data_IF_201569049990
#
_entry.id   IF_201569049990
#
_cell.length_a   1.000
_cell.length_b   1.000
_cell.length_c   1.000
_cell.angle_alpha   90.00
_cell.angle_beta   90.00
_cell.angle_gamma   90.00
#
_symmetry.space_group_name_H-M   'P 1'
#
loop_
_entity.id
_entity.type
_entity.pdbx_description
1 polymer ?
#
# COMPACT_ATOMS: atom_id res chain seq x y z
N UNK A 1 -12.22 -13.69 4.91
CA UNK A 1 -12.20 -14.18 3.71
C UNK A 1 -10.44 -14.15 3.50
N UNK A 2 -10.21 -15.18 2.63
CA UNK A 2 -9.04 -14.95 2.43
C UNK A 2 -8.26 -14.65 1.32
N UNK A 3 -7.30 -13.64 1.72
CA UNK A 3 -6.79 -12.82 0.69
C UNK A 3 -5.68 -13.30 -0.03
N UNK A 4 -6.18 -13.17 -1.30
CA UNK A 4 -5.37 -13.56 -3.04
C UNK A 4 -4.12 -12.70 -2.60
N UNK A 5 -2.97 -13.63 -2.88
CA UNK A 5 -2.01 -13.02 -3.18
C UNK A 5 -1.66 -12.68 -4.52
N UNK A 6 -1.29 -11.29 -4.92
CA UNK A 6 -1.45 -11.09 -6.35
C UNK A 6 -0.47 -11.89 -7.20
N UNK A 7 -0.97 -12.61 -8.18
CA UNK A 7 -0.36 -12.83 -9.29
C UNK A 7 0.65 -11.95 -10.28
N UNK A 8 0.34 -10.56 -10.36
CA UNK A 8 0.65 -9.71 -10.85
C UNK A 8 1.03 -8.23 -10.57
N UNK A 9 2.53 -7.81 -10.94
CA UNK A 9 2.80 -6.00 -10.23
C UNK A 9 1.91 -5.59 -11.11
N UNK A 10 1.46 -5.56 -12.35
CA UNK A 10 0.91 -4.69 -13.06
C UNK A 10 -0.46 -4.06 -12.74
N UNK A 11 -1.09 -5.11 -11.95
CA UNK A 11 -2.26 -4.67 -11.46
C UNK A 11 -2.63 -3.92 -10.04
N UNK A 12 -1.09 -3.93 -9.62
CA UNK A 12 -0.79 -3.29 -8.16
C UNK A 12 -0.55 -1.79 -8.24
N UNK A 13 -1.33 -0.87 -7.37
CA UNK A 13 -0.34 0.69 -7.33
C UNK A 13 0.74 0.53 -5.83
N UNK A 14 0.51 -0.39 -5.41
CA UNK A 14 1.32 -0.79 -4.00
C UNK A 14 1.61 -2.18 -3.68
N UNK A 15 2.97 -2.54 -3.81
CA UNK A 15 3.47 -3.76 -2.88
C UNK A 15 4.20 -3.66 -2.17
N UNK A 16 4.73 -4.15 -0.81
CA UNK A 16 5.52 -4.12 -0.43
C UNK A 16 5.97 -5.77 0.58
N UNK A 17 6.69 -6.00 0.91
CA UNK A 17 7.43 -7.57 1.46
C UNK A 17 8.27 -7.36 2.07
N UNK A 18 8.11 -7.46 3.46
CA UNK A 18 9.77 -7.20 4.48
C UNK A 18 9.36 -7.84 5.80
N UNK A 19 10.23 -7.76 6.19
CA UNK A 19 10.81 -8.45 8.10
C UNK A 19 10.36 -7.56 9.02
N UNK A 20 9.50 -7.46 9.50
CA UNK A 20 9.56 -6.42 10.97
C UNK A 20 10.00 -7.30 12.24
N UNK A 21 11.23 -7.03 12.86
CA UNK A 21 11.54 -7.45 13.89
C UNK A 21 12.08 -8.95 13.07
N UNK A 22 11.27 -10.22 13.73
CA UNK A 22 10.90 -11.54 13.55
C UNK A 22 9.45 -11.80 12.79
N UNK A 23 9.05 -10.94 12.91
CA UNK A 23 7.46 -10.86 11.94
C UNK A 23 7.67 -10.53 10.33
N UNK A 24 6.76 -11.61 9.48
CA UNK A 24 6.95 -10.90 8.25
C UNK A 24 5.51 -10.26 7.94
N UNK A 25 5.32 -8.86 6.81
CA UNK A 25 4.32 -8.85 6.31
C UNK A 25 4.49 -8.18 4.88
N UNK A 26 3.61 -9.02 4.41
CA UNK A 26 3.59 -9.23 2.56
C UNK A 26 2.20 -8.01 2.71
N UNK A 27 2.30 -6.89 1.71
CA UNK A 27 1.09 -5.74 1.90
C UNK A 27 0.98 -5.50 -0.06
N UNK A 28 -0.38 -5.56 -0.22
CA UNK A 28 -0.52 -4.94 -1.57
C UNK A 28 -1.89 -4.57 -1.94
N UNK A 29 -1.92 -3.57 -2.84
CA UNK A 29 -3.13 -3.04 -2.89
C UNK A 29 -3.27 -2.96 -4.28
N UNK A 30 -4.51 -3.28 -4.56
CA UNK A 30 -4.76 -3.44 -6.02
C UNK A 30 -5.01 -2.06 -6.47
N UNK A 31 -4.99 -1.96 -8.02
CA UNK A 31 -5.39 -0.65 -8.95
C UNK A 31 -7.30 -0.99 -9.04
N UNK A 32 -8.02 0.06 -8.57
CA UNK A 32 -9.22 0.48 -8.57
C UNK A 32 -10.26 1.04 -9.58
N UNK A 33 -11.03 0.83 -9.66
CA UNK A 33 -11.90 0.97 -10.73
C UNK A 33 -12.20 2.43 -10.70
N UNK A 34 -12.43 3.09 -11.92
CA UNK A 34 -12.80 4.71 -12.00
C UNK A 34 -13.94 5.03 -11.44
N UNK A 35 -14.17 5.68 -10.20
CA UNK A 35 -15.51 5.81 -9.63
C UNK A 35 -16.43 6.79 -10.39
N UNK A 36 -16.16 7.27 -11.64
CA UNK A 36 -17.05 7.98 -12.80
C UNK A 36 -17.53 7.28 -13.35
N UNK A 37 -16.84 6.41 -14.11
CA UNK A 37 -17.30 5.52 -15.15
C UNK A 37 -17.50 4.22 -15.26
N UNK A 38 -16.20 3.33 -14.08
CA UNK A 38 -16.72 2.41 -13.18
C UNK A 38 -16.07 0.84 -14.24
N UNK A 39 -15.53 1.20 -15.35
CA UNK A 39 -15.28 0.23 -16.83
C UNK A 39 -13.75 0.91 -16.44
N UNK A 40 -13.15 1.68 -16.58
CA UNK A 40 -11.86 1.68 -16.75
C UNK A 40 -10.96 1.77 -15.03
N UNK A 41 -9.97 1.25 -15.38
CA UNK A 41 -8.53 1.51 -14.29
C UNK A 41 -7.95 2.37 -14.24
N UNK A 42 -7.87 2.99 -12.69
CA UNK A 42 -7.17 3.87 -12.11
C UNK A 42 -5.74 4.05 -12.30
N UNK A 43 -4.49 4.67 -13.38
CA UNK A 43 -3.58 4.27 -13.48
C UNK A 43 -2.62 6.36 -13.42
N UNK A 44 -1.36 5.56 -13.47
CA UNK A 44 -0.47 7.14 -13.63
C UNK A 44 -0.66 7.39 -15.17
N UNK A 45 -0.75 8.92 -15.31
CA UNK A 45 -0.62 9.25 -16.03
C UNK A 45 0.68 8.17 -17.17
N UNK A 46 0.47 8.13 -18.47
CA UNK A 46 2.02 7.85 -19.20
C UNK A 46 2.13 9.17 -19.98
N UNK A 47 3.42 9.31 -20.19
CA UNK A 47 4.31 10.87 -21.18
C UNK A 47 3.86 10.24 -22.55
N UNK A 48 3.24 11.03 -23.42
CA UNK A 48 2.76 11.09 -24.38
C UNK A 48 4.13 10.88 -25.41
N UNK A 49 5.74 11.37 -25.06
CA UNK A 49 6.55 11.12 -26.46
C UNK A 49 7.72 9.85 -25.77
N UNK A 50 7.12 9.00 -24.83
CA UNK A 50 8.04 8.00 -24.17
C UNK A 50 7.03 6.90 -24.19
N UNK A 51 5.85 7.05 -24.31
CA UNK A 51 4.84 6.23 -23.31
C UNK A 51 4.77 5.23 -22.01
N UNK A 52 6.14 5.44 -21.35
CA UNK A 52 6.79 5.21 -20.33
C UNK A 52 5.53 5.86 -19.36
N UNK A 53 5.08 5.39 -17.84
CA UNK A 53 4.15 5.81 -16.59
C UNK A 53 5.00 6.67 -16.57
N UNK A 54 4.69 8.17 -16.20
CA UNK A 54 5.18 9.01 -14.71
C UNK A 54 4.98 8.63 -13.54
N UNK A 55 5.83 7.72 -13.14
CA UNK A 55 6.15 7.48 -12.02
C UNK A 55 5.80 8.33 -10.57
N UNK A 56 6.27 9.38 -10.96
CA UNK A 56 6.04 10.79 -10.06
C UNK A 56 4.87 11.64 -10.37
N UNK A 57 3.81 11.07 -11.05
CA UNK A 57 2.85 11.62 -11.14
C UNK A 57 1.75 11.74 -9.86
N UNK A 58 1.14 12.86 -9.59
CA UNK A 58 0.52 13.22 -8.27
C UNK A 58 -1.00 12.88 -8.27
N UNK A 59 -1.11 12.40 -9.46
CA UNK A 59 -2.79 12.27 -10.21
C UNK A 59 -3.22 10.94 -10.32
N UNK A 60 -3.38 10.10 -11.19
CA UNK A 60 -4.33 8.93 -11.63
C UNK A 60 -5.17 9.53 -12.52
N UNK A 61 -5.25 9.15 -14.39
CA UNK A 61 -5.55 8.86 -15.00
C UNK A 61 -6.91 7.63 -15.47
N UNK A 62 -8.14 7.81 -15.71
CA UNK A 62 -8.36 6.99 -16.14
C UNK A 62 -8.63 6.38 -17.55
N UNK A 63 -8.03 5.17 -18.03
CA UNK A 63 -7.55 5.13 -19.46
C UNK A 63 -8.72 4.96 -20.15
N UNK A 64 -10.26 5.01 -19.67
CA UNK A 64 -11.38 4.92 -20.44
C UNK A 64 -11.87 5.92 -20.98
N UNK A 65 -12.24 6.65 -19.48
CA UNK A 65 -13.24 7.57 -19.60
C UNK A 65 -12.40 9.21 -19.42
N UNK A 66 -11.01 9.32 -19.49
CA UNK A 66 -9.65 10.69 -19.37
C UNK A 66 -9.94 10.83 -18.20
N UNK A 67 -10.81 10.49 -17.00
CA UNK A 67 -10.54 11.10 -15.36
C UNK A 67 -9.69 11.39 -14.83
N UNK A 68 -8.79 12.30 -14.29
CA UNK A 68 -8.11 12.84 -13.51
C UNK A 68 -8.10 12.51 -12.43
N UNK A 69 -7.62 11.98 -10.90
CA UNK A 69 -7.89 12.15 -9.73
C UNK A 69 -6.49 12.16 -8.88
N UNK A 70 -6.96 13.23 -7.74
CA UNK A 70 -5.54 12.87 -7.01
C UNK A 70 -5.34 11.94 -6.19
N UNK A 71 -3.72 11.71 -6.51
CA UNK A 71 -3.27 10.78 -5.94
C UNK A 71 -3.64 10.13 -4.58
N UNK A 72 -3.48 10.79 -3.74
CA UNK A 72 -4.06 11.19 -2.15
C UNK A 72 -5.52 10.79 -1.81
N UNK A 73 -6.51 11.55 -2.35
CA UNK A 73 -7.55 11.34 -2.45
C UNK A 73 -8.04 9.49 -3.06
N UNK A 74 -7.41 9.66 -4.55
CA UNK A 74 -7.81 8.00 -4.74
C UNK A 74 -7.38 6.95 -3.93
N UNK A 75 -6.06 6.92 -3.89
CA UNK A 75 -4.85 6.44 -2.58
C UNK A 75 -6.02 5.58 -1.38
N UNK A 76 -6.91 6.82 -0.58
CA UNK A 76 -7.68 6.49 0.42
C UNK A 76 -9.14 5.77 0.27
N UNK A 77 -9.31 5.79 -0.79
CA UNK A 77 -10.74 5.50 -1.40
C UNK A 77 -10.01 3.71 -1.43
N UNK A 78 -8.57 3.07 -1.92
CA UNK A 78 -8.75 1.64 -1.87
C UNK A 78 -8.00 0.90 -0.81
N UNK A 79 -8.29 -0.67 -0.51
CA UNK A 79 -8.56 -1.29 0.20
C UNK A 79 -7.14 -1.69 0.12
N UNK A 80 -6.11 -2.02 1.07
CA UNK A 80 -4.87 -2.83 1.24
C UNK A 80 -5.18 -3.62 2.27
N UNK A 81 -4.90 -5.30 1.58
CA UNK A 81 -4.78 -6.27 1.76
C UNK A 81 -2.87 -6.43 2.18
N UNK A 82 -2.91 -7.07 3.63
CA UNK A 82 -1.96 -7.25 4.40
C UNK A 82 -2.31 -8.86 4.76
N UNK A 83 -1.03 -9.51 4.21
CA UNK A 83 -0.74 -11.15 4.88
C UNK A 83 0.61 -10.63 6.10
N UNK A 84 0.51 -10.70 7.18
CA UNK A 84 1.64 -10.32 8.12
C UNK A 84 1.65 -11.89 8.99
N UNK A 85 2.76 -11.93 9.75
CA UNK A 85 3.36 -13.21 10.81
C UNK A 85 3.66 -11.71 12.03
N UNK A 86 2.38 -12.16 13.18
CA UNK A 86 2.98 -11.27 13.95
C UNK A 86 4.48 -11.08 14.87
N UNK A 87 5.21 -10.05 14.89
CA UNK A 87 6.42 -10.58 15.16
C UNK A 87 6.35 -10.48 16.97
N UNK A 88 5.42 -10.15 17.32
CA UNK A 88 4.80 -10.44 19.09
C UNK A 88 4.85 -11.56 19.60
N UNK A 89 3.43 -12.24 18.50
CA UNK A 89 2.95 -13.50 19.06
C UNK A 89 2.99 -14.31 17.99
N UNK A 90 3.97 -14.04 17.26
CA UNK A 90 4.45 -15.45 16.00
C UNK A 90 3.45 -15.75 15.18
N UNK A 91 2.27 -15.28 15.36
CA UNK A 91 0.78 -15.62 14.39
C UNK A 91 0.62 -15.12 13.38
N UNK A 92 0.32 -16.12 12.03
CA UNK A 92 0.05 -15.57 11.06
C UNK A 92 -1.51 -15.05 11.15
N UNK A 93 -1.67 -13.73 9.98
CA UNK A 93 -3.05 -13.27 10.08
C UNK A 93 -3.11 -12.55 8.98
N UNK A 94 -4.19 -12.21 8.24
CA UNK A 94 -4.65 -11.27 7.56
C UNK A 94 -4.90 -9.95 7.58
N UNK A 95 -5.10 -9.06 7.17
CA UNK A 95 -5.53 -7.84 7.49
C UNK A 95 -5.69 -6.95 6.38
N UNK A 96 -7.41 -6.22 6.60
CA UNK A 96 -7.81 -5.34 5.26
C UNK A 96 -8.08 -4.34 5.90
N UNK A 97 -7.46 -3.18 4.92
CA UNK A 97 -7.55 -1.88 5.82
C UNK A 97 -7.59 -0.73 4.52
N UNK A 98 -8.27 0.40 4.62
CA UNK A 98 -7.90 1.72 3.84
C UNK A 98 -7.09 1.91 3.55
N UNK A 99 -6.06 2.19 2.17
CA UNK A 99 -4.60 2.62 2.08
C UNK A 99 -4.31 3.98 2.41
N UNK A 100 -4.51 4.50 3.34
CA UNK A 100 -3.93 5.23 4.42
C UNK A 100 -2.18 5.71 4.98
N UNK A 101 -1.77 6.32 4.16
CA UNK A 101 -0.42 6.14 4.44
C UNK A 101 -0.02 7.19 5.83
N UNK A 102 -0.11 7.20 7.52
CA UNK A 102 -0.05 8.12 8.27
C UNK A 102 1.70 8.38 8.40
N UNK A 103 2.06 9.96 9.14
CA UNK A 103 3.33 9.50 9.36
C UNK A 103 3.43 8.68 10.69
N UNK A 104 4.24 7.60 11.04
CA UNK A 104 4.11 6.91 12.26
C UNK A 104 5.60 7.29 12.93
N UNK A 105 5.95 7.25 13.88
CA UNK A 105 7.56 7.67 14.79
C UNK A 105 8.03 5.94 14.72
N UNK A 106 9.36 5.35 14.20
CA UNK A 106 9.53 4.19 14.37
C UNK A 106 11.05 4.38 14.78
N UNK A 107 11.60 3.60 15.99
CA UNK A 107 12.51 3.34 16.77
C UNK A 107 13.39 2.70 15.61
N UNK A 108 14.57 3.69 15.19
CA UNK A 108 15.46 2.51 14.21
C UNK A 108 16.57 2.05 15.40
N UNK A 109 16.21 1.12 15.39
CA UNK A 109 17.94 0.71 16.48
C UNK A 109 19.11 0.48 15.50
N UNK A 110 19.37 0.94 14.51
CA UNK A 110 20.65 0.51 13.45
C UNK A 110 21.18 2.39 13.73
N UNK A 111 20.03 3.78 13.91
CA UNK A 111 20.58 4.59 13.99
C UNK A 111 19.97 5.34 15.42
N UNK A 112 19.83 4.52 16.45
CA UNK A 112 18.98 4.80 17.79
C UNK A 112 18.17 6.05 17.74
N UNK A 113 17.59 6.08 16.71
CA UNK A 113 16.80 7.32 16.69
C UNK A 113 15.36 6.93 16.16
N UNK A 114 14.67 8.04 16.58
CA UNK A 114 13.20 8.40 16.26
C UNK A 114 13.19 8.72 14.68
N UNK A 115 13.08 7.69 13.59
CA UNK A 115 12.29 8.20 12.50
C UNK A 115 10.85 8.17 12.09
N UNK A 116 10.26 9.47 11.63
CA UNK A 116 9.16 9.93 11.04
C UNK A 116 9.44 8.86 9.54
N UNK A 117 8.52 8.10 9.94
CA UNK A 117 7.88 7.76 8.23
C UNK A 117 6.53 7.29 7.98
N UNK A 118 6.15 7.06 6.38
CA UNK A 118 5.11 6.81 5.86
C UNK A 118 4.67 5.36 6.30
N UNK A 119 3.80 4.67 6.99
CA UNK A 119 2.90 3.47 7.02
C UNK A 119 1.89 3.47 6.90
N UNK A 120 1.26 2.59 6.31
CA UNK A 120 -0.24 2.09 6.41
C UNK A 120 0.00 1.02 8.13
N UNK A 121 -0.78 1.62 8.69
CA UNK A 121 -1.08 0.88 10.55
C UNK A 121 -1.71 0.33 10.38
N UNK A 122 -1.96 -1.01 11.52
CA UNK A 122 -2.59 -2.12 11.58
C UNK A 122 -2.47 -2.67 12.81
N UNK A 123 -3.81 -2.84 13.22
CA UNK A 123 -3.63 -4.17 14.61
C UNK A 123 -3.77 -5.57 13.99
N UNK A 124 -2.69 -6.13 15.42
CA UNK A 124 -2.99 -7.64 14.78
C UNK A 124 -4.23 -8.51 15.53
N UNK A 125 -5.01 -9.18 14.87
CA UNK A 125 -6.39 -9.77 14.83
C UNK A 125 -6.29 -10.72 16.33
N UNK A 126 -5.10 -11.20 16.99
CA UNK A 126 -4.61 -12.27 17.81
C UNK A 126 -4.40 -11.46 18.93
N UNK A 127 -3.33 -10.42 19.00
CA UNK A 127 -2.88 -9.55 20.12
C UNK A 127 -2.85 -7.98 20.46
N UNK A 128 -3.51 -7.75 19.33
CA UNK A 128 -3.54 -6.14 18.93
C UNK A 128 -2.65 -5.21 19.09
N UNK A 129 -1.20 -6.04 18.99
CA UNK A 129 -0.20 -5.25 18.00
C UNK A 129 -0.09 -4.12 16.96
N UNK A 130 0.60 -3.23 17.18
CA UNK A 130 -0.12 -2.30 16.02
C UNK A 130 1.21 -2.45 15.43
N UNK A 131 0.99 -2.97 14.02
CA UNK A 131 2.30 -3.31 13.12
C UNK A 131 2.61 -2.11 11.88
N UNK A 132 2.94 -1.13 11.64
CA UNK A 132 3.69 -0.48 10.66
C UNK A 132 3.84 -0.77 9.54
N UNK A 133 3.63 -0.86 8.35
CA UNK A 133 3.84 -1.11 6.68
C UNK A 133 4.62 0.34 6.50
N UNK A 134 5.65 0.20 6.49
CA UNK A 134 6.35 1.21 5.76
C UNK A 134 6.84 0.90 4.21
N UNK A 135 7.41 1.64 3.46
CA UNK A 135 7.79 1.26 1.85
C UNK A 135 8.95 1.06 2.01
N UNK A 136 10.00 1.74 2.70
CA UNK A 136 11.60 1.95 2.98
C UNK A 136 11.89 2.65 4.19
N UNK A 137 12.41 1.48 4.84
CA UNK A 137 13.44 2.48 6.20
C UNK A 137 14.69 2.32 5.24
N UNK A 138 15.68 3.71 5.62
CA UNK A 138 16.77 3.98 5.05
C UNK A 138 17.32 4.25 5.87
#
# INVERSE_FOLDING_TARGET
>A
MAIKEPESMDDLIYFTNRTIAEGKVTAWVYKGPCPKCKKGIMGKPRDEKTGKVKIRAKEYICSECGHSEEKDSFEETLICEAKYVCPKCNKAGEAEMPFKRKNVKIFNEEKQKDVSVKAVVFDCEHCGERIPITKKLK
#
